data_IF_043527232930
#
_entry.id   IF_043527232930
#
_cell.length_a   1.000
_cell.length_b   1.000
_cell.length_c   1.000
_cell.angle_alpha   90.00
_cell.angle_beta   90.00
_cell.angle_gamma   90.00
#
_symmetry.space_group_name_H-M   'P 1'
#
loop_
_entity.id
_entity.type
_entity.pdbx_description
1 polymer ?
#
# COMPACT_ATOMS: atom_id res chain seq x y z
N UNK A 1 -13.05 12.62 45.10
CA UNK A 1 -12.03 12.54 44.03
C UNK A 1 -12.21 12.31 43.00
N UNK A 2 -12.68 12.43 42.08
CA UNK A 2 -12.88 12.66 40.27
C UNK A 2 -12.01 12.45 39.59
N UNK A 3 -10.71 11.94 39.14
CA UNK A 3 -10.00 11.96 38.21
C UNK A 3 -10.34 10.61 37.06
N UNK A 4 -11.29 11.97 36.25
CA UNK A 4 -10.71 11.08 34.97
C UNK A 4 -11.44 12.17 33.74
N UNK A 5 -11.30 12.93 33.42
CA UNK A 5 -11.54 14.00 32.04
C UNK A 5 -10.54 13.71 31.23
N UNK A 6 -10.55 12.41 30.85
CA UNK A 6 -9.53 11.86 29.26
C UNK A 6 -10.27 12.69 28.22
N UNK A 7 -8.86 13.48 27.95
CA UNK A 7 -9.36 14.39 26.16
C UNK A 7 -10.28 13.84 25.58
N UNK A 8 -11.16 14.70 25.27
CA UNK A 8 -12.10 14.48 24.33
C UNK A 8 -11.68 15.22 22.77
N UNK A 9 -10.84 15.52 23.11
CA UNK A 9 -10.34 16.61 21.90
C UNK A 9 -9.68 16.28 21.00
N UNK A 10 -9.21 14.88 20.83
CA UNK A 10 -8.32 14.62 20.04
C UNK A 10 -8.88 13.73 18.74
N UNK A 11 -8.81 14.02 17.89
CA UNK A 11 -9.79 13.49 16.72
C UNK A 11 -8.94 11.87 16.60
N UNK A 12 -10.08 11.19 16.42
CA UNK A 12 -9.66 9.96 16.22
C UNK A 12 -8.54 9.53 15.10
N UNK A 13 -7.27 8.66 15.49
CA UNK A 13 -6.42 9.02 14.25
C UNK A 13 -6.69 7.61 14.26
N UNK A 14 -6.71 7.22 12.81
CA UNK A 14 -7.08 5.57 12.95
C UNK A 14 -5.28 5.15 11.71
N UNK A 15 -4.65 4.79 12.40
CA UNK A 15 -2.78 4.24 11.80
C UNK A 15 -3.73 2.94 10.75
N UNK A 16 -3.06 3.51 9.21
CA UNK A 16 -2.94 2.60 8.27
C UNK A 16 -1.85 2.18 7.52
N UNK A 17 -1.71 1.65 6.85
CA UNK A 17 -0.46 1.20 5.81
C UNK A 17 -0.95 1.30 4.16
N UNK A 18 0.00 1.51 3.59
CA UNK A 18 -0.12 1.72 2.17
C UNK A 18 1.82 0.85 1.41
N UNK A 19 1.27 -0.05 0.42
CA UNK A 19 2.07 -0.61 -0.16
C UNK A 19 1.97 0.61 -1.58
N UNK A 20 3.63 1.29 -1.71
CA UNK A 20 2.93 1.96 -2.80
C UNK A 20 4.40 1.86 -3.83
N UNK A 21 3.82 2.41 -5.40
CA UNK A 21 4.92 1.81 -6.20
C UNK A 21 5.21 2.78 -7.25
N UNK A 22 6.36 3.20 -7.11
CA UNK A 22 6.90 4.30 -7.94
C UNK A 22 7.53 5.40 -7.41
N UNK A 23 7.47 6.77 -7.65
CA UNK A 23 8.35 7.39 -7.20
C UNK A 23 7.47 9.10 -6.99
N UNK A 24 7.74 9.24 -5.68
CA UNK A 24 6.89 10.49 -5.07
C UNK A 24 7.72 11.64 -5.53
N UNK A 25 6.75 12.66 -6.30
CA UNK A 25 6.93 13.78 -6.63
C UNK A 25 6.70 13.71 -8.29
N UNK A 26 5.98 11.91 -8.82
CA UNK A 26 5.77 11.88 -10.03
C UNK A 26 4.27 10.89 -10.00
N UNK A 27 3.96 10.18 -11.00
CA UNK A 27 3.17 8.90 -10.55
C UNK A 27 3.82 8.21 -9.67
N UNK A 28 2.15 7.92 -9.02
CA UNK A 28 2.34 6.63 -8.04
C UNK A 28 1.25 5.29 -8.16
N UNK A 29 1.51 4.31 -7.78
CA UNK A 29 0.51 3.24 -7.87
C UNK A 29 0.19 2.62 -6.16
N UNK A 30 -0.94 2.65 -5.82
CA UNK A 30 -1.22 2.22 -4.56
C UNK A 30 -2.23 1.54 -4.47
N UNK A 31 -1.90 0.11 -3.28
CA UNK A 31 -2.95 -0.71 -2.76
C UNK A 31 -2.31 -0.69 -1.17
N UNK A 32 -4.05 -0.32 -0.73
CA UNK A 32 -4.10 0.41 0.91
C UNK A 32 -4.88 -1.21 1.02
N UNK A 33 -4.07 -1.65 2.00
CA UNK A 33 -5.35 -2.97 2.86
C UNK A 33 -5.68 -2.53 4.09
N UNK A 34 -6.60 -2.16 4.27
CA UNK A 34 -7.97 -1.60 5.06
C UNK A 34 -7.33 -2.47 6.35
N UNK A 35 -7.02 -2.25 7.59
CA UNK A 35 -6.59 -2.90 8.91
C UNK A 35 -8.42 -3.51 9.06
N UNK A 36 -9.39 -2.45 9.37
CA UNK A 36 -10.60 -3.34 9.82
C UNK A 36 -11.06 -4.37 9.28
N UNK A 37 -11.15 -4.86 7.69
CA UNK A 37 -11.88 -5.70 7.34
C UNK A 37 -10.91 -6.31 6.58
N UNK A 38 -9.90 -5.80 6.05
CA UNK A 38 -9.10 -6.19 4.91
C UNK A 38 -9.19 -6.12 4.15
N UNK A 39 -10.17 -5.10 3.11
CA UNK A 39 -10.51 -4.95 2.08
C UNK A 39 -9.37 -4.00 1.27
N UNK A 40 -8.56 -4.67 0.14
CA UNK A 40 -7.80 -4.08 -0.35
C UNK A 40 -8.57 -3.04 -1.44
N UNK A 41 -7.78 -1.68 -1.52
CA UNK A 41 -8.14 -1.03 -2.43
C UNK A 41 -6.94 -0.65 -3.14
N UNK A 42 -7.03 0.02 -4.31
CA UNK A 42 -6.07 0.30 -5.42
C UNK A 42 -6.31 1.77 -6.16
N UNK A 43 -5.18 2.02 -6.19
CA UNK A 43 -5.79 3.88 -6.77
C UNK A 43 -4.21 4.36 -7.41
N UNK A 44 -4.15 4.89 -8.31
CA UNK A 44 -3.12 5.85 -9.36
C UNK A 44 -2.84 7.10 -8.77
N UNK A 45 -2.22 7.53 -8.18
CA UNK A 45 -1.99 9.51 -8.11
C UNK A 45 -0.75 9.95 -9.15
N UNK A 46 -1.11 11.14 -9.53
CA UNK A 46 0.22 11.84 -9.37
C UNK A 46 0.14 12.95 -8.58
N UNK A 47 1.44 12.94 -7.88
CA UNK A 47 1.44 13.94 -6.74
C UNK A 47 2.76 14.86 -7.17
N UNK A 48 3.01 16.13 -7.20
CA UNK A 48 4.29 17.04 -7.26
C UNK A 48 4.93 17.11 -6.02
N UNK A 49 4.35 16.31 -4.70
CA UNK A 49 4.99 16.40 -3.37
C UNK A 49 5.78 14.68 -2.87
N UNK A 50 6.71 15.40 -2.43
CA UNK A 50 7.67 13.95 -2.20
C UNK A 50 7.69 12.98 -0.77
N UNK A 51 6.26 13.77 -0.66
CA UNK A 51 5.47 13.08 0.54
C UNK A 51 4.38 12.66 0.68
N UNK A 52 3.84 11.72 1.36
CA UNK A 52 1.97 11.31 0.83
C UNK A 52 1.06 12.09 1.95
N UNK A 53 -0.06 12.45 0.68
CA UNK A 53 -0.46 13.46 1.22
C UNK A 53 -2.17 13.54 0.69
N UNK A 54 -2.96 12.64 0.77
CA UNK A 54 -4.05 12.42 0.20
C UNK A 54 -5.33 12.40 0.48
N UNK A 55 -6.51 12.92 0.76
CA UNK A 55 -8.10 12.86 1.42
C UNK A 55 -8.15 12.81 2.73
N UNK A 56 -7.07 13.94 3.07
CA UNK A 56 -7.06 13.42 4.48
C UNK A 56 -5.98 12.64 5.14
N UNK A 57 -5.49 11.45 4.59
CA UNK A 57 -4.50 10.87 4.78
C UNK A 57 -3.27 12.04 4.48
N UNK A 58 -2.66 11.71 6.22
CA UNK A 58 -0.88 12.07 6.02
C UNK A 58 0.19 10.99 6.62
N UNK A 59 1.04 10.91 5.43
CA UNK A 59 2.31 10.21 5.91
C UNK A 59 2.83 10.02 6.91
N UNK A 60 3.07 9.26 8.16
CA UNK A 60 4.12 9.45 9.66
C UNK A 60 5.39 9.16 9.00
N UNK A 61 5.72 7.68 8.19
CA UNK A 61 7.08 7.16 8.22
C UNK A 61 6.68 6.54 6.64
N UNK A 62 7.68 6.04 5.99
CA UNK A 62 8.02 5.48 5.02
C UNK A 62 9.38 4.45 5.05
N UNK A 63 9.17 3.36 4.15
CA UNK A 63 10.30 2.23 4.17
C UNK A 63 10.44 1.98 2.90
N UNK A 64 11.45 2.15 2.09
CA UNK A 64 11.90 0.97 0.81
C UNK A 64 11.98 -0.45 0.80
N UNK A 65 11.46 -1.07 0.89
CA UNK A 65 11.54 -2.55 0.86
C UNK A 65 12.22 -3.34 -0.34
N UNK A 66 12.16 -2.77 -1.79
CA UNK A 66 12.69 -3.02 -2.86
C UNK A 66 12.77 -2.66 -3.49
N UNK A 67 12.88 -3.15 -4.87
CA UNK A 67 12.63 -1.92 -6.38
C UNK A 67 12.15 -3.43 -7.21
N UNK A 68 10.80 -3.08 -7.83
CA UNK A 68 10.19 -3.76 -9.19
C UNK A 68 10.70 -3.40 -10.16
N UNK A 69 11.46 -4.57 -11.26
CA UNK A 69 11.87 -4.22 -12.98
C UNK A 69 10.49 -4.47 -13.62
N UNK A 70 9.92 -3.63 -14.60
CA UNK A 70 8.69 -4.19 -14.94
C UNK A 70 8.74 -4.34 -16.60
N UNK A 71 9.15 -4.85 -17.41
CA UNK A 71 8.87 -5.16 -18.74
C UNK A 71 7.78 -4.50 -19.47
N UNK A 72 8.01 -3.25 -19.26
CA UNK A 72 6.76 -1.98 -19.68
C UNK A 72 6.56 -2.57 -21.78
N UNK A 73 7.44 -3.03 -21.98
CA UNK A 73 8.24 -3.85 -23.40
C UNK A 73 6.95 -4.74 -23.88
N UNK A 74 6.56 -5.93 -22.64
CA UNK A 74 5.39 -6.86 -22.40
C UNK A 74 4.60 -6.45 -22.09
N UNK A 75 3.68 -5.11 -22.01
CA UNK A 75 2.71 -5.15 -21.40
C UNK A 75 2.57 -5.34 -19.83
N UNK A 76 3.75 -5.26 -18.98
CA UNK A 76 3.60 -5.13 -17.80
C UNK A 76 3.45 -3.50 -17.41
N UNK A 77 3.03 -3.73 -16.16
CA UNK A 77 2.38 -2.47 -15.32
C UNK A 77 2.78 -2.18 -14.00
N UNK A 78 2.54 -1.47 -13.56
CA UNK A 78 2.77 -1.25 -11.63
C UNK A 78 1.37 -2.04 -11.30
N UNK A 79 0.18 -1.62 -11.93
CA UNK A 79 -1.06 -2.37 -11.95
C UNK A 79 -1.13 -4.18 -11.85
N UNK A 80 -0.03 -4.70 -12.80
CA UNK A 80 0.01 -5.85 -13.15
C UNK A 80 0.64 -6.67 -11.96
N UNK A 81 1.92 -5.80 -11.19
CA UNK A 81 2.51 -6.22 -10.09
C UNK A 81 1.90 -5.95 -9.15
N UNK A 82 0.62 -4.99 -8.65
CA UNK A 82 -0.11 -4.34 -7.23
C UNK A 82 -1.33 -6.18 -7.69
N UNK A 83 -1.52 -6.76 -8.51
CA UNK A 83 -2.07 -8.09 -8.83
C UNK A 83 -1.51 -9.10 -8.37
N UNK A 84 -0.26 -9.03 -8.51
CA UNK A 84 0.68 -9.93 -8.35
C UNK A 84 0.87 -9.85 -6.60
N UNK A 85 1.06 -8.84 -6.14
CA UNK A 85 1.50 -8.36 -4.64
C UNK A 85 -0.40 -8.79 -4.07
N UNK A 86 -1.71 -8.42 -4.62
CA UNK A 86 -2.44 -9.01 -4.19
C UNK A 86 -2.90 -10.50 -3.83
N UNK A 87 -2.89 -10.92 -4.89
CA UNK A 87 -3.08 -12.53 -5.09
C UNK A 87 -2.31 -13.37 -3.34
N UNK A 88 -0.88 -12.53 -3.36
CA UNK A 88 -0.90 -13.06 -2.37
C UNK A 88 -0.91 -13.06 -0.55
N UNK A 89 -1.85 -11.57 -1.06
CA UNK A 89 -1.88 -10.95 0.24
C UNK A 89 -3.44 -11.57 0.65
N UNK A 90 -4.29 -11.99 -0.45
CA UNK A 90 -5.13 -12.75 -0.34
C UNK A 90 -5.08 -14.34 0.43
N UNK A 91 -3.94 -14.79 -0.17
CA UNK A 91 -3.31 -16.21 -0.22
C UNK A 91 -3.21 -16.45 1.41
N UNK A 92 -2.25 -14.94 2.47
CA UNK A 92 -1.64 -15.04 3.52
C UNK A 92 -2.76 -15.05 4.40
N UNK A 93 -3.34 -14.25 3.49
CA UNK A 93 -4.74 -13.72 5.24
C UNK A 93 -5.72 -14.64 5.25
N UNK A 94 -5.92 -15.62 4.52
CA UNK A 94 -6.69 -17.07 4.42
C UNK A 94 -5.91 -18.14 5.58
N UNK A 95 -4.28 -17.55 5.61
CA UNK A 95 -3.61 -18.58 6.69
C UNK A 95 -3.84 -17.86 8.15
N UNK A 96 -3.39 -16.42 7.86
CA UNK A 96 -3.09 -15.59 9.27
C UNK A 96 -4.21 -15.07 10.02
N UNK A 97 -5.65 -14.87 9.81
CA UNK A 97 -6.63 -14.33 9.99
C UNK A 97 -6.74 -12.76 10.13
N UNK A 98 -7.75 -12.44 10.81
CA UNK A 98 -7.78 -10.70 11.31
C UNK A 98 -6.83 -10.26 12.13
N UNK A 99 -6.06 -9.66 12.41
CA UNK A 99 -4.73 -9.01 13.09
C UNK A 99 -4.58 -7.64 13.38
N UNK A 100 -3.75 -6.60 13.83
CA UNK A 100 -3.51 -5.57 14.28
C UNK A 100 -3.07 -4.66 12.69
N UNK A 101 -2.70 -3.86 12.77
CA UNK A 101 -1.79 -3.04 11.69
C UNK A 101 -0.74 -3.46 11.67
N UNK A 102 0.44 -3.71 12.33
CA UNK A 102 1.66 -4.05 12.91
C UNK A 102 1.64 -5.95 12.11
N UNK A 103 0.91 -6.73 12.53
CA UNK A 103 0.44 -8.18 12.05
C UNK A 103 0.35 -8.14 10.75
N UNK A 104 -0.86 -7.24 10.43
CA UNK A 104 -1.17 -6.97 9.09
C UNK A 104 0.38 -6.77 7.85
N UNK A 105 1.38 -6.25 8.40
CA UNK A 105 2.00 -5.64 7.63
C UNK A 105 3.40 -6.34 7.65
N UNK A 106 3.89 -7.23 8.94
CA UNK A 106 4.55 -8.13 9.14
C UNK A 106 4.33 -9.46 8.66
N UNK A 107 3.04 -10.05 8.58
CA UNK A 107 2.91 -11.89 8.01
C UNK A 107 2.13 -11.62 6.76
N UNK A 108 1.60 -10.13 6.21
CA UNK A 108 0.95 -10.48 5.10
C UNK A 108 1.73 -9.37 4.13
N UNK A 109 1.42 -8.11 3.97
CA UNK A 109 1.87 -7.17 3.40
C UNK A 109 3.02 -7.18 3.04
N UNK A 110 3.74 -7.39 3.84
CA UNK A 110 5.71 -7.34 3.22
C UNK A 110 6.33 -8.78 3.05
N UNK A 111 5.39 -9.78 3.32
CA UNK A 111 5.69 -10.69 2.80
C UNK A 111 5.65 -11.06 1.28
N UNK A 112 4.03 -10.69 0.95
CA UNK A 112 3.53 -10.56 -0.55
C UNK A 112 3.99 -9.70 -1.39
N UNK A 113 4.54 -8.74 -0.95
CA UNK A 113 5.53 -7.74 -1.70
C UNK A 113 6.69 -8.14 -1.97
N UNK A 114 7.27 -8.58 -0.86
CA UNK A 114 9.04 -9.31 -1.42
C UNK A 114 9.07 -10.58 -1.97
N UNK A 115 7.80 -11.31 -2.08
CA UNK A 115 7.76 -12.51 -2.35
C UNK A 115 7.12 -12.05 -4.52
N UNK A 116 6.49 -11.12 -4.81
CA UNK A 116 6.29 -10.54 -5.66
C UNK A 116 7.60 -9.48 -6.53
N UNK A 117 8.11 -9.27 -5.34
CA UNK A 117 9.59 -8.45 -6.13
C UNK A 117 10.34 -9.49 -6.86
N UNK A 118 10.58 -10.74 -5.44
CA UNK A 118 11.51 -11.69 -6.13
C UNK A 118 11.14 -12.47 -7.32
N UNK A 119 9.88 -12.94 -7.51
CA UNK A 119 9.69 -13.51 -8.24
C UNK A 119 9.62 -12.96 -9.88
N UNK A 120 9.34 -11.69 -9.68
CA UNK A 120 9.72 -10.67 -11.16
C UNK A 120 11.21 -10.53 -11.03
N UNK A 121 12.51 -10.58 -10.34
CA UNK A 121 13.85 -10.94 -9.87
C UNK A 121 14.00 -11.67 -11.01
N UNK A 122 13.69 -13.08 -10.62
CA UNK A 122 13.83 -14.04 -11.05
C UNK A 122 13.45 -14.71 -12.32
N UNK A 123 12.23 -13.44 -13.22
CA UNK A 123 12.32 -14.28 -14.41
C UNK A 123 13.55 -13.54 -15.16
N UNK A 124 13.09 -14.21 -16.52
CA UNK A 124 14.40 -14.25 -17.52
C UNK A 124 13.96 -12.71 -18.59
N UNK A 125 15.37 -12.16 -17.98
CA UNK A 125 15.30 -10.81 -18.89
C UNK A 125 14.63 -10.40 -20.19
N UNK A 126 13.30 -9.73 -20.50
CA UNK A 126 12.87 -9.28 -21.40
C UNK A 126 13.80 -8.47 -22.65
N UNK A 127 14.10 -9.08 -23.46
CA UNK A 127 14.80 -7.86 -24.55
C UNK A 127 14.30 -6.54 -25.31
N UNK A 128 12.87 -6.52 -24.27
CA UNK A 128 11.95 -5.24 -24.73
C UNK A 128 12.03 -4.26 -23.40
N UNK A 129 11.82 -3.23 -23.77
CA UNK A 129 11.59 -1.87 -22.66
C UNK A 129 11.51 -2.78 -21.44
N UNK A 130 12.03 -1.72 -20.44
CA UNK A 130 11.89 -2.21 -19.59
C UNK A 130 11.86 -0.63 -18.05
N UNK A 131 11.68 -0.87 -16.86
CA UNK A 131 11.38 -0.11 -15.98
C UNK A 131 11.45 -0.69 -14.98
N UNK A 132 12.24 0.25 -13.71
CA UNK A 132 13.02 -0.10 -12.62
C UNK A 132 12.00 0.97 -11.27
N UNK A 133 10.88 0.51 -10.60
CA UNK A 133 10.26 1.28 -9.59
C UNK A 133 10.47 0.87 -8.64
N UNK A 134 10.91 1.57 -7.51
CA UNK A 134 11.13 1.84 -6.25
C UNK A 134 9.52 1.06 -5.30
N UNK A 135 9.32 0.06 -4.50
CA UNK A 135 8.41 -0.25 -3.81
C UNK A 135 8.85 0.19 -2.17
N UNK A 136 7.41 0.90 -1.83
CA UNK A 136 7.34 1.50 0.07
C UNK A 136 6.62 0.96 0.49
N UNK A 137 6.52 0.57 1.79
CA UNK A 137 5.54 0.68 3.05
C UNK A 137 5.65 1.84 3.36
N UNK A 138 4.58 2.49 3.33
CA UNK A 138 3.79 3.94 4.19
C UNK A 138 2.70 3.65 4.59
N UNK A 139 3.22 4.00 6.05
CA UNK A 139 2.10 4.47 7.26
C UNK A 139 1.74 6.01 6.83
N UNK A 140 0.69 5.30 7.64
CA UNK A 140 -0.02 6.95 7.42
C UNK A 140 -1.29 6.64 8.45
N UNK A 141 -1.63 8.07 8.93
CA UNK A 141 -2.79 8.22 9.85
C UNK A 141 -4.17 9.07 8.84
N UNK A 142 -5.82 8.52 9.17
CA UNK A 142 -6.54 8.76 8.57
C UNK A 142 -6.89 9.53 9.83
N UNK A 143 -7.66 10.90 9.10
CA UNK A 143 -9.02 11.15 9.34
C UNK A 143 -9.82 10.80 9.85
N UNK A 144 -10.59 10.88 10.87
CA UNK A 144 -11.97 10.22 11.56
C UNK A 144 -12.86 9.93 10.08
N UNK A 145 -13.83 9.37 9.90
CA UNK A 145 -14.62 9.17 8.51
C UNK A 145 -14.19 9.52 7.40
N UNK A 146 -12.81 9.34 6.98
CA UNK A 146 -12.52 9.93 5.77
C UNK A 146 -11.89 8.43 5.11
N UNK A 147 -12.06 8.37 3.96
CA UNK A 147 -11.89 7.04 2.94
C UNK A 147 -11.05 7.40 2.31
N UNK A 148 -9.91 6.51 1.85
CA UNK A 148 -8.65 6.90 0.69
C UNK A 148 -9.62 6.98 -0.72
N UNK A 149 -10.73 5.85 -0.66
CA UNK A 149 -11.75 6.10 -1.67
C UNK A 149 -12.62 6.35 -1.82
N UNK A 150 -13.66 7.06 -2.89
CA UNK A 150 -14.91 7.37 -2.65
C UNK A 150 -15.56 5.71 -2.81
N UNK A 151 -16.46 5.27 -2.58
CA UNK A 151 -17.26 4.35 -2.82
C UNK A 151 -17.97 4.67 -3.95
N UNK A 152 -17.00 4.87 -5.18
CA UNK A 152 -17.54 4.77 -6.68
C UNK A 152 -17.75 3.55 -6.88
N UNK A 153 -19.06 2.44 -6.49
CA UNK A 153 -19.36 1.59 -7.31
C UNK A 153 -19.04 1.47 -8.76
N UNK A 154 -18.20 0.41 -9.16
CA UNK A 154 -17.93 0.85 -10.58
C UNK A 154 -19.14 0.08 -11.17
N UNK A 155 -19.78 0.66 -12.43
CA UNK A 155 -20.42 0.47 -13.25
C UNK A 155 -20.61 -1.23 -13.60
#
# INVERSE_FOLDING_TARGET
MLARLTNIFTPPTNPSVLLVVGNFGAKIHVLHLLPEDGTIQRFGLTTPSTNFRYRGAREQAREQIGTVTLHVGDDESADSFLDDVETRIRKLRNQTGSGEVTQLVQDVLQPAALDAIQERKDRERSMRATQTYPVYVVYIRLSAGRSLTELTSFP
#
